data_IF_260315632841
#
_entry.id   IF_260315632841
#
_cell.length_a   1.000
_cell.length_b   1.000
_cell.length_c   1.000
_cell.angle_alpha   90.00
_cell.angle_beta   90.00
_cell.angle_gamma   90.00
#
_symmetry.space_group_name_H-M   'P 1'
#
loop_
_entity.id
_entity.type
_entity.pdbx_description
1 polymer ?
#
# COMPACT_ATOMS: atom_id res chain seq x y z
N UNK A 1 -9.29 10.21 23.08
CA UNK A 1 -10.12 9.46 21.76
C UNK A 1 -9.29 8.43 21.67
N UNK A 2 -7.94 8.73 21.25
CA UNK A 2 -6.79 7.57 21.27
C UNK A 2 -6.49 6.56 22.16
N UNK A 3 -6.36 5.38 22.57
CA UNK A 3 -5.90 4.85 23.46
C UNK A 3 -4.04 4.70 23.29
N UNK A 4 -3.66 5.11 24.47
CA UNK A 4 -2.57 4.54 24.68
C UNK A 4 -1.33 3.64 24.55
N UNK A 5 -0.91 3.38 23.43
CA UNK A 5 0.11 2.02 23.21
C UNK A 5 2.10 3.02 24.29
N UNK A 6 2.23 3.48 24.19
CA UNK A 6 3.72 4.03 24.68
C UNK A 6 3.73 5.46 25.30
N UNK A 7 2.86 5.98 26.61
CA UNK A 7 3.31 7.10 26.82
C UNK A 7 5.07 8.24 26.61
N UNK A 8 5.10 9.37 26.12
CA UNK A 8 5.93 9.85 25.72
C UNK A 8 7.48 9.89 26.85
N UNK A 9 8.06 9.15 25.74
CA UNK A 9 9.75 8.40 26.36
C UNK A 9 10.96 9.31 25.64
N UNK A 10 12.08 9.83 26.41
CA UNK A 10 13.24 10.23 25.95
C UNK A 10 14.05 8.65 26.29
N UNK A 11 14.53 7.90 24.89
CA UNK A 11 15.43 7.54 24.50
C UNK A 11 17.16 8.12 24.39
N UNK A 12 18.24 7.61 24.57
CA UNK A 12 19.52 8.45 24.78
C UNK A 12 20.60 7.48 24.56
N UNK A 13 21.58 7.53 23.42
CA UNK A 13 22.44 7.40 23.76
C UNK A 13 24.17 8.50 23.62
N UNK A 14 25.31 7.28 22.83
CA UNK A 14 26.54 8.64 22.44
C UNK A 14 26.15 9.40 21.13
N UNK A 15 25.11 8.88 20.19
CA UNK A 15 24.47 9.96 19.17
C UNK A 15 23.35 11.21 19.85
N UNK A 16 23.11 10.64 20.55
CA UNK A 16 22.35 11.93 21.16
C UNK A 16 20.69 11.52 21.30
N UNK A 17 19.82 12.40 21.43
CA UNK A 17 18.23 11.91 21.58
C UNK A 17 17.26 11.40 21.16
N UNK A 18 16.55 10.58 21.41
CA UNK A 18 15.42 10.25 20.43
C UNK A 18 13.96 10.48 21.38
N UNK A 19 12.79 11.26 21.22
CA UNK A 19 11.23 11.08 22.07
C UNK A 19 10.68 10.32 21.00
N UNK A 20 10.19 9.06 21.37
CA UNK A 20 8.78 8.54 21.00
C UNK A 20 7.74 8.48 21.83
N UNK A 21 6.41 8.20 21.03
CA UNK A 21 5.19 8.45 21.93
C UNK A 21 4.12 7.11 21.07
N UNK A 22 3.34 6.65 21.24
CA UNK A 22 2.36 5.53 20.36
C UNK A 22 1.17 5.67 20.98
N UNK A 23 0.34 5.37 20.10
CA UNK A 23 -1.25 5.15 20.12
C UNK A 23 -1.33 3.99 19.34
N UNK A 24 -2.37 2.95 19.66
CA UNK A 24 -3.34 2.27 18.72
C UNK A 24 -3.92 2.82 17.48
N UNK A 25 -4.35 2.53 16.62
CA UNK A 25 -5.36 2.47 15.57
C UNK A 25 -5.94 1.60 15.29
N UNK A 26 -6.59 0.61 13.90
CA UNK A 26 -7.36 -0.47 14.43
C UNK A 26 -6.86 -1.36 14.37
N UNK A 27 -7.37 -2.56 14.88
CA UNK A 27 -6.85 -3.97 15.30
C UNK A 27 -5.67 -3.65 16.06
N UNK A 28 -4.44 -4.09 15.96
CA UNK A 28 -3.45 -4.13 17.03
C UNK A 28 -2.42 -3.27 16.31
N UNK A 29 -2.28 -2.36 15.61
CA UNK A 29 -1.83 -1.54 14.92
C UNK A 29 -1.61 -0.27 16.07
N UNK A 30 -0.26 0.03 15.45
CA UNK A 30 0.19 1.09 16.51
C UNK A 30 0.84 1.86 16.08
N UNK A 31 0.64 3.36 15.61
CA UNK A 31 1.50 4.39 14.85
C UNK A 31 2.43 4.95 16.23
N UNK A 32 3.94 4.63 15.96
CA UNK A 32 4.88 5.34 16.61
C UNK A 32 5.18 6.85 16.12
N UNK A 33 5.24 7.50 17.37
CA UNK A 33 5.39 9.20 16.57
C UNK A 33 6.95 9.02 17.26
N UNK A 34 7.81 9.31 16.39
CA UNK A 34 9.31 9.40 16.49
C UNK A 34 9.89 10.92 16.39
N UNK A 35 10.41 11.60 17.29
CA UNK A 35 11.68 12.84 17.01
C UNK A 35 12.62 12.50 17.34
N UNK A 36 13.41 12.51 16.23
CA UNK A 36 15.19 11.92 16.26
C UNK A 36 15.87 13.34 15.47
N UNK A 37 15.26 14.33 15.97
CA UNK A 37 16.06 15.45 14.56
C UNK A 37 17.68 15.93 15.61
N UNK A 38 17.57 15.50 16.74
CA UNK A 38 18.85 15.67 18.20
C UNK A 38 19.58 14.57 17.61
N UNK A 39 19.23 13.31 17.24
CA UNK A 39 19.79 12.13 16.69
C UNK A 39 21.10 12.09 15.53
N UNK A 40 22.25 11.36 15.70
CA UNK A 40 23.09 11.18 14.53
C UNK A 40 23.46 9.89 14.32
N UNK A 41 23.07 8.87 14.85
CA UNK A 41 23.42 7.59 15.49
C UNK A 41 22.32 6.60 13.73
N UNK A 42 22.53 5.53 13.71
CA UNK A 42 21.91 4.73 12.65
C UNK A 42 20.68 4.47 12.55
N UNK A 43 20.10 4.57 13.75
CA UNK A 43 18.24 4.27 13.56
C UNK A 43 17.94 4.73 14.58
N UNK A 44 18.58 4.61 16.11
CA UNK A 44 17.60 4.52 17.25
C UNK A 44 18.44 4.36 18.20
N UNK A 45 18.22 4.76 19.46
CA UNK A 45 19.23 4.19 20.93
C UNK A 45 19.22 2.92 21.26
N UNK A 46 19.96 2.33 20.96
CA UNK A 46 20.45 1.04 21.11
C UNK A 46 20.67 0.22 20.29
N UNK A 47 20.21 0.35 19.28
CA UNK A 47 20.63 -0.07 17.92
C UNK A 47 22.16 0.23 17.21
N UNK A 48 22.68 -0.41 16.70
CA UNK A 48 23.90 -0.80 16.50
C UNK A 48 24.32 -0.49 14.64
N UNK A 49 25.25 -0.05 14.03
CA UNK A 49 25.40 -0.42 12.20
C UNK A 49 25.82 -1.65 12.37
N UNK A 50 25.25 -2.72 11.57
CA UNK A 50 25.42 -3.91 10.98
C UNK A 50 25.64 -3.93 9.22
N UNK A 51 26.80 -4.21 8.67
CA UNK A 51 27.34 -4.57 7.73
C UNK A 51 27.24 -6.03 7.19
N UNK A 52 26.54 -6.51 6.12
CA UNK A 52 26.35 -7.82 5.38
C UNK A 52 27.58 -7.74 4.60
N UNK A 53 27.75 -9.38 4.34
CA UNK A 53 28.64 -9.77 3.43
C UNK A 53 27.69 -9.66 2.11
N UNK A 54 26.71 -10.09 2.03
CA UNK A 54 25.58 -10.30 1.09
C UNK A 54 24.90 -8.51 0.64
N UNK A 55 25.40 -7.33 -0.22
CA UNK A 55 24.98 -6.35 -0.18
C UNK A 55 24.50 -6.56 -2.06
N UNK A 56 23.59 -6.35 -2.35
CA UNK A 56 23.10 -6.46 -3.94
C UNK A 56 22.92 -4.79 -4.09
N UNK A 57 23.31 -4.67 -5.44
CA UNK A 57 23.18 -3.51 -6.31
C UNK A 57 21.73 -2.82 -5.35
N UNK A 58 21.30 -1.32 -5.58
CA UNK A 58 20.58 -1.20 -5.33
C UNK A 58 18.81 -1.22 -6.37
N UNK A 59 17.67 -1.36 -6.05
CA UNK A 59 17.04 -2.12 -7.19
C UNK A 59 16.08 -0.68 -7.54
N UNK A 60 16.50 0.68 -6.65
CA UNK A 60 15.60 1.63 -7.07
C UNK A 60 14.38 1.98 -6.42
N UNK A 61 14.06 1.22 -5.19
CA UNK A 61 13.62 1.93 -4.31
C UNK A 61 13.53 3.09 -3.54
N UNK A 62 12.36 3.85 -2.81
CA UNK A 62 12.80 4.94 -2.35
C UNK A 62 12.52 4.96 -1.01
N UNK A 63 11.00 5.47 -0.78
CA UNK A 63 10.05 5.84 0.12
C UNK A 63 8.92 5.18 0.29
N UNK A 64 8.32 4.90 1.91
CA UNK A 64 6.73 4.61 1.52
C UNK A 64 6.18 5.87 0.97
N UNK A 65 5.58 5.04 -0.14
CA UNK A 65 3.98 6.18 -0.44
C UNK A 65 2.61 6.22 0.12
N UNK A 66 2.69 5.16 0.36
CA UNK A 66 1.30 4.84 1.23
C UNK A 66 0.96 3.38 2.10
N UNK A 67 0.31 3.81 2.89
CA UNK A 67 0.13 1.84 3.65
C UNK A 67 -1.64 2.08 3.73
N UNK A 68 -2.02 0.56 3.38
CA UNK A 68 -3.41 0.24 2.74
C UNK A 68 -3.72 -0.53 4.04
N UNK A 69 -4.63 -0.13 4.94
CA UNK A 69 -5.19 -1.04 6.28
C UNK A 69 -6.70 -0.92 5.87
N UNK A 70 -6.67 -3.14 5.89
CA UNK A 70 -7.75 -3.37 5.90
C UNK A 70 -8.69 -3.51 7.36
N UNK A 71 -10.06 -2.81 7.58
CA UNK A 71 -11.09 -2.67 8.66
C UNK A 71 -12.01 -3.71 8.64
N UNK A 72 -12.91 -4.20 9.47
CA UNK A 72 -13.88 -5.09 9.50
C UNK A 72 -14.90 -4.14 8.75
N UNK A 73 -16.51 -5.33 8.24
CA UNK A 73 -17.70 -4.61 8.00
C UNK A 73 -17.82 -3.30 8.76
N UNK A 74 -18.49 -2.37 8.06
CA UNK A 74 -18.66 -1.09 8.57
C UNK A 74 -17.76 -0.40 9.70
N UNK A 75 -16.82 -0.56 9.77
CA UNK A 75 -15.59 -0.03 10.33
C UNK A 75 -14.83 0.99 9.82
N UNK A 76 -14.71 0.97 8.24
CA UNK A 76 -14.35 1.98 7.78
C UNK A 76 -14.13 3.61 8.18
N UNK A 77 -15.86 4.05 8.17
CA UNK A 77 -16.11 5.30 8.61
C UNK A 77 -15.64 5.60 10.57
N UNK A 78 -15.58 4.93 10.84
CA UNK A 78 -15.68 4.90 12.47
C UNK A 78 -13.95 4.71 12.19
N UNK A 79 -13.26 4.42 11.80
CA UNK A 79 -11.89 4.83 11.34
C UNK A 79 -11.43 5.61 10.67
N UNK A 80 -11.94 6.04 9.47
CA UNK A 80 -12.04 7.53 8.97
C UNK A 80 -12.13 8.59 9.81
N UNK A 81 -13.23 8.97 10.55
CA UNK A 81 -13.47 9.32 11.82
C UNK A 81 -12.08 9.80 12.96
N UNK A 82 -12.07 8.65 13.44
CA UNK A 82 -10.42 8.81 14.02
C UNK A 82 -9.26 9.10 13.46
N UNK A 83 -9.17 8.78 12.20
CA UNK A 83 -7.87 9.62 11.62
C UNK A 83 -8.26 11.18 11.91
N UNK A 84 -9.65 11.61 11.41
CA UNK A 84 -9.61 13.10 11.64
C UNK A 84 -9.61 13.48 13.05
N UNK A 85 -10.27 13.08 13.57
CA UNK A 85 -10.74 13.61 15.16
C UNK A 85 -9.17 13.05 16.00
N UNK A 86 -8.43 12.37 15.57
CA UNK A 86 -7.31 12.26 16.39
C UNK A 86 -6.12 12.43 16.27
N UNK A 87 -5.85 12.81 14.76
CA UNK A 87 -4.33 12.60 13.85
C UNK A 87 -4.82 14.08 13.00
N UNK A 88 -5.89 15.05 12.98
CA UNK A 88 -5.82 15.69 12.16
C UNK A 88 -5.82 15.61 10.64
N UNK A 89 -6.35 14.41 9.91
CA UNK A 89 -5.91 14.16 9.10
C UNK A 89 -7.35 14.29 8.15
N UNK A 90 -7.32 15.14 6.75
CA UNK A 90 -8.78 14.54 6.14
C UNK A 90 -8.87 13.79 4.99
N UNK A 91 -10.19 13.44 4.85
CA UNK A 91 -10.41 12.20 3.15
C UNK A 91 -10.11 13.52 2.31
N UNK A 92 -9.48 12.87 1.44
CA UNK A 92 -9.20 13.00 0.26
C UNK A 92 -10.08 12.14 -0.86
N UNK A 93 -9.80 11.30 -0.95
CA UNK A 93 -10.83 10.39 -1.78
C UNK A 93 -11.76 9.61 -1.35
N UNK A 94 -12.37 8.91 -1.89
CA UNK A 94 -13.65 8.05 -1.32
C UNK A 94 -14.08 7.17 -2.79
N UNK A 95 -14.10 5.98 -2.89
CA UNK A 95 -14.52 4.83 -3.47
C UNK A 95 -15.72 3.99 -3.02
N UNK A 96 -16.76 4.31 -4.00
CA UNK A 96 -18.07 3.09 -3.23
C UNK A 96 -17.89 2.10 -3.90
N UNK A 97 -18.51 0.57 -3.45
CA UNK A 97 -19.25 -0.51 -4.30
C UNK A 97 -19.05 -0.24 -5.61
N UNK A 98 -19.36 0.71 -5.90
CA UNK A 98 -20.18 0.71 -7.56
C UNK A 98 -18.99 0.71 -8.25
N UNK A 99 -17.82 1.88 -7.98
CA UNK A 99 -16.81 1.97 -8.44
C UNK A 99 -15.72 1.12 -8.62
N UNK A 100 -15.80 0.07 -7.56
CA UNK A 100 -14.84 -0.51 -7.28
C UNK A 100 -15.36 -2.09 -7.21
N UNK A 101 -16.23 -2.82 -8.01
CA UNK A 101 -16.75 -3.98 -7.93
C UNK A 101 -15.92 -4.85 -9.27
N UNK A 102 -15.74 -6.16 -9.13
CA UNK A 102 -16.13 -6.98 -10.06
C UNK A 102 -17.16 -7.58 -10.24
N UNK A 103 -17.25 -8.95 -11.13
CA UNK A 103 -18.62 -9.75 -11.40
C UNK A 103 -18.69 -10.38 -10.22
N UNK A 104 -18.00 -10.65 -9.37
CA UNK A 104 -18.30 -11.28 -8.59
C UNK A 104 -18.22 -10.90 -6.96
N UNK A 105 -17.21 -9.65 -7.10
CA UNK A 105 -17.02 -9.65 -5.32
C UNK A 105 -16.63 -7.89 -5.08
N UNK A 106 -16.48 -6.78 -3.75
CA UNK A 106 -16.82 -5.65 -4.43
C UNK A 106 -15.90 -5.28 -2.90
N UNK A 107 -15.75 -3.35 -2.99
CA UNK A 107 -15.56 -3.52 -1.72
C UNK A 107 -15.51 -1.94 -1.58
N UNK A 108 -15.43 -0.66 -0.04
CA UNK A 108 -15.08 0.47 -0.11
C UNK A 108 -13.54 0.82 0.27
N UNK A 109 -13.57 1.89 -0.21
CA UNK A 109 -12.30 2.43 -0.05
C UNK A 109 -12.47 4.02 0.38
N UNK A 110 -11.45 4.15 1.78
CA UNK A 110 -11.55 5.57 1.75
C UNK A 110 -10.00 6.71 1.94
N UNK A 111 -9.49 7.41 1.41
CA UNK A 111 -8.05 7.55 1.44
C UNK A 111 -7.33 8.77 2.27
N UNK A 112 -7.34 8.59 3.45
CA UNK A 112 -6.35 9.63 5.08
C UNK A 112 -5.79 10.22 4.29
N UNK A 113 -5.14 11.58 4.57
CA UNK A 113 -4.23 12.12 4.26
C UNK A 113 -3.72 13.26 5.29
N UNK A 114 -2.39 13.61 5.75
CA UNK A 114 -2.09 14.67 6.31
C UNK A 114 -2.15 16.00 5.46
N UNK A 115 -2.45 17.23 6.04
CA UNK A 115 -3.01 18.06 5.16
C UNK A 115 -1.17 18.60 4.35
N UNK A 116 -0.06 18.39 4.38
CA UNK A 116 0.94 18.43 3.41
C UNK A 116 0.89 17.73 2.65
N UNK A 117 -0.05 16.41 2.30
CA UNK A 117 0.13 15.02 1.79
C UNK A 117 1.16 13.97 1.95
N UNK A 118 1.40 14.38 2.81
CA UNK A 118 3.13 13.21 2.54
C UNK A 118 2.55 11.69 3.04
N UNK A 119 1.13 12.24 4.13
CA UNK A 119 1.29 10.39 4.65
C UNK A 119 0.01 10.17 4.27
N UNK A 120 -0.18 8.89 3.21
CA UNK A 120 -1.69 8.51 2.83
C UNK A 120 -1.76 7.32 3.52
N UNK A 121 -3.01 7.22 3.82
CA UNK A 121 -3.80 5.97 4.43
C UNK A 121 -5.15 5.39 4.21
N UNK A 122 -4.65 4.91 2.74
CA UNK A 122 -6.24 4.00 2.54
C UNK A 122 -7.05 3.25 3.32
N UNK A 123 -8.13 3.20 3.68
CA UNK A 123 -8.53 2.02 4.52
C UNK A 123 -10.19 1.97 3.63
N UNK A 124 -9.76 0.45 3.91
CA UNK A 124 -10.51 -0.05 2.88
C UNK A 124 -11.54 -0.98 3.99
N UNK A 125 -12.89 -1.37 3.28
CA UNK A 125 -13.58 -2.29 3.95
C UNK A 125 -14.53 -3.20 3.38
N UNK A 126 -15.04 -4.60 3.69
CA UNK A 126 -15.62 -5.14 2.42
C UNK A 126 -16.65 -4.63 2.08
N UNK A 127 -17.85 -4.88 0.75
CA UNK A 127 -19.10 -4.56 0.39
C UNK A 127 -19.79 -5.88 -0.26
N UNK A 128 -21.14 -5.82 -0.45
CA UNK A 128 -21.63 -6.64 -0.45
C UNK A 128 -21.54 -7.16 -1.92
N UNK A 129 -21.08 -8.91 -2.26
CA UNK A 129 -21.16 -9.02 -3.29
C UNK A 129 -21.72 -10.52 -4.16
N UNK A 130 -21.47 -11.34 -5.19
CA UNK A 130 -22.22 -12.44 -5.39
C UNK A 130 -21.17 -13.59 -4.64
N UNK A 131 -19.70 -13.17 -3.86
CA UNK A 131 -18.90 -13.83 -3.49
C UNK A 131 -18.06 -13.04 -2.14
N UNK A 132 -17.41 -13.90 -1.50
CA UNK A 132 -16.82 -13.16 -0.43
C UNK A 132 -15.66 -11.88 -0.77
N UNK A 133 -15.56 -10.88 -0.25
CA UNK A 133 -14.43 -10.02 -0.60
C UNK A 133 -13.12 -10.35 -0.75
N UNK A 134 -12.27 -10.29 -1.32
CA UNK A 134 -11.12 -10.41 -0.48
C UNK A 134 -10.62 -9.76 0.71
N UNK A 135 -11.07 -8.21 0.94
CA UNK A 135 -11.18 -7.82 2.23
C UNK A 135 -11.69 -9.35 3.06
N UNK A 136 -12.36 -9.74 3.12
CA UNK A 136 -12.84 -10.83 4.01
C UNK A 136 -11.48 -11.85 4.44
N UNK A 137 -11.34 -11.98 3.17
CA UNK A 137 -10.19 -13.33 2.99
C UNK A 137 -9.07 -12.58 3.91
N UNK A 138 -8.59 -11.17 3.71
CA UNK A 138 -7.67 -10.76 4.58
C UNK A 138 -7.81 -10.75 6.30
N UNK A 139 -9.35 -10.54 6.43
CA UNK A 139 -9.57 -10.56 7.90
C UNK A 139 -9.54 -11.95 8.51
N UNK A 140 -10.49 -12.88 7.90
CA UNK A 140 -10.51 -14.43 8.11
C UNK A 140 -8.16 -14.61 8.23
N UNK A 141 -7.58 -14.67 7.21
CA UNK A 141 -6.37 -15.34 7.54
C UNK A 141 -5.36 -14.43 8.27
N UNK A 142 -5.84 -12.90 8.44
CA UNK A 142 -4.80 -11.82 9.39
C UNK A 142 -5.47 -12.34 10.78
N UNK A 143 -6.99 -12.73 10.68
CA UNK A 143 -7.24 -13.26 12.02
C UNK A 143 -7.40 -11.02 13.01
N UNK A 144 -8.28 -10.74 11.99
CA UNK A 144 -8.56 -9.30 12.32
C UNK A 144 -7.97 -7.91 11.61
N UNK A 145 -8.07 -6.69 11.96
CA UNK A 145 -7.79 -5.57 11.29
C UNK A 145 -6.23 -5.48 11.08
N UNK A 146 -6.25 -4.83 9.93
CA UNK A 146 -4.03 -4.77 9.64
C UNK A 146 -3.88 -4.22 8.41
N UNK A 147 -2.66 -3.70 8.52
CA UNK A 147 -1.93 -3.57 7.33
C UNK A 147 -2.07 -4.76 5.89
N UNK A 148 -2.86 -4.06 4.92
CA UNK A 148 -2.92 -5.12 3.98
C UNK A 148 -1.75 -5.06 2.71
N UNK A 149 -0.96 -3.86 2.16
CA UNK A 149 0.18 -3.58 1.57
C UNK A 149 0.37 -2.29 1.86
N UNK A 150 1.99 -2.53 1.55
CA UNK A 150 2.90 -1.13 1.61
C UNK A 150 3.24 -0.57 0.17
N UNK A 151 2.70 0.63 -0.22
CA UNK A 151 3.55 0.95 -1.62
C UNK A 151 5.01 1.72 -1.41
N UNK A 152 5.69 1.36 -2.22
CA UNK A 152 6.77 1.71 -2.29
C UNK A 152 7.52 2.71 -3.41
N UNK A 153 7.40 3.86 -3.28
CA UNK A 153 8.21 4.25 -4.37
C UNK A 153 9.33 4.13 -5.39
N UNK A 154 9.03 4.41 -7.00
CA UNK A 154 10.60 4.46 -7.28
C UNK A 154 10.63 5.72 -8.78
N UNK A 155 11.03 5.56 -8.98
CA UNK A 155 11.97 6.65 -10.05
C UNK A 155 12.04 5.72 -11.54
N UNK A 156 12.15 4.53 -11.68
CA UNK A 156 12.32 3.92 -13.00
C UNK A 156 11.17 2.39 -12.63
N UNK A 157 10.32 1.50 -12.74
CA UNK A 157 9.68 1.22 -11.96
C UNK A 157 10.03 -0.37 -13.09
N UNK A 158 10.59 -0.02 -14.44
CA UNK A 158 10.80 -0.74 -15.76
C UNK A 158 12.18 -1.63 -14.88
N UNK A 159 13.01 -0.91 -14.57
CA UNK A 159 14.05 -1.34 -13.98
C UNK A 159 13.90 -1.71 -12.78
N UNK A 160 13.40 -1.25 -12.00
CA UNK A 160 12.85 -1.81 -10.49
C UNK A 160 12.25 -3.23 -10.72
N UNK A 161 10.96 -3.67 -10.92
CA UNK A 161 10.67 -4.23 -11.15
C UNK A 161 11.31 -5.79 -12.16
N UNK A 162 11.93 -5.64 -12.91
CA UNK A 162 12.89 -6.43 -13.64
C UNK A 162 13.97 -6.77 -12.53
N UNK A 163 14.97 -5.98 -11.66
CA UNK A 163 15.36 -6.50 -10.79
C UNK A 163 15.08 -6.91 -9.20
N UNK A 164 14.13 -6.70 -8.85
CA UNK A 164 12.92 -7.50 -8.14
C UNK A 164 12.94 -8.90 -8.47
N UNK A 165 12.08 -8.86 -9.68
CA UNK A 165 12.11 -10.32 -10.14
C UNK A 165 12.98 -11.40 -10.40
N UNK A 166 14.38 -10.83 -10.58
CA UNK A 166 15.57 -11.56 -10.82
C UNK A 166 16.37 -11.81 -9.57
N UNK A 167 15.91 -11.16 -8.56
CA UNK A 167 16.39 -11.39 -7.10
C UNK A 167 14.74 -12.47 -6.32
N UNK A 168 13.61 -12.84 -7.23
CA UNK A 168 13.31 -13.86 -7.14
C UNK A 168 11.62 -13.20 -6.35
N UNK A 169 11.35 -12.50 -6.29
CA UNK A 169 10.54 -11.58 -6.16
C UNK A 169 9.17 -11.84 -6.62
N UNK A 170 7.70 -12.68 -6.40
CA UNK A 170 6.69 -12.50 -7.01
C UNK A 170 5.89 -11.60 -7.41
N UNK A 171 5.58 -11.37 -8.56
CA UNK A 171 4.46 -10.61 -8.48
C UNK A 171 3.06 -10.78 -8.99
N UNK A 172 1.87 -10.22 -8.70
CA UNK A 172 0.66 -10.65 -9.25
C UNK A 172 0.23 -10.54 -10.94
N UNK A 173 0.02 -11.23 -11.26
CA UNK A 173 -0.70 -11.58 -13.04
C UNK A 173 -1.18 -10.85 -13.53
N UNK A 174 -1.51 -9.53 -14.02
CA UNK A 174 -2.59 -8.55 -15.06
C UNK A 174 -2.62 -9.63 -16.08
N UNK A 175 -3.84 -9.85 -17.09
CA UNK A 175 -4.10 -10.43 -18.24
C UNK A 175 -3.84 -9.59 -19.31
N UNK A 176 -2.88 -10.34 -20.54
CA UNK A 176 -2.56 -9.25 -21.84
C UNK A 176 -3.52 -8.22 -22.26
N UNK A 177 -4.74 -8.71 -22.58
CA UNK A 177 -6.10 -8.23 -22.35
C UNK A 177 -6.12 -6.67 -21.46
N UNK A 178 -5.28 -6.45 -20.84
CA UNK A 178 -5.35 -5.01 -20.40
C UNK A 178 -4.75 -4.07 -20.89
N UNK A 179 -3.61 -4.87 -21.71
CA UNK A 179 -2.47 -3.93 -22.25
C UNK A 179 -3.03 -3.34 -24.06
N UNK A 180 -3.67 -4.66 -24.77
CA UNK A 180 -4.47 -4.35 -25.68
C UNK A 180 -4.92 -2.75 -26.10
N UNK A 181 -5.91 -2.26 -25.41
CA UNK A 181 -6.17 -0.85 -24.86
C UNK A 181 -5.93 0.12 -24.13
N UNK A 182 -4.41 -0.46 -23.88
CA UNK A 182 -3.76 0.88 -22.54
C UNK A 182 -3.94 2.23 -22.73
N UNK A 183 -2.85 2.30 -23.59
CA UNK A 183 -2.88 3.49 -24.60
C UNK A 183 -4.69 4.36 -24.70
N UNK A 184 -5.62 4.07 -25.19
CA UNK A 184 -6.62 4.29 -25.49
C UNK A 184 -7.46 4.60 -23.91
N UNK A 185 -7.15 3.91 -22.42
CA UNK A 185 -7.52 4.44 -21.76
C UNK A 185 -6.32 5.58 -20.89
N UNK A 186 -5.40 5.46 -20.77
CA UNK A 186 -4.34 6.15 -19.95
C UNK A 186 -3.52 7.49 -20.95
N UNK A 187 -3.95 7.28 -22.39
CA UNK A 187 -2.97 8.15 -23.33
C UNK A 187 -1.62 7.92 -23.48
N UNK A 188 -1.03 9.12 -23.70
CA UNK A 188 0.11 8.83 -24.17
C UNK A 188 1.17 8.85 -22.37
N UNK A 189 1.89 7.97 -22.41
CA UNK A 189 2.87 7.21 -21.28
C UNK A 189 4.76 7.68 -22.24
N UNK A 190 5.77 7.75 -21.08
CA UNK A 190 6.58 7.58 -21.93
C UNK A 190 7.52 6.27 -21.99
N UNK A 191 6.66 5.56 -21.39
CA UNK A 191 7.28 4.03 -20.98
C UNK A 191 6.75 2.92 -22.19
N UNK A 192 7.39 1.95 -22.47
CA UNK A 192 7.12 1.15 -24.10
C UNK A 192 6.00 0.48 -23.38
N UNK A 193 4.80 0.52 -23.69
CA UNK A 193 3.57 -1.11 -23.28
C UNK A 193 4.09 -2.00 -23.33
N UNK A 194 4.79 -2.80 -24.70
CA UNK A 194 5.52 -4.13 -24.35
C UNK A 194 6.04 -4.29 -23.26
N UNK A 195 6.75 -3.21 -22.87
CA UNK A 195 7.97 -3.48 -21.79
C UNK A 195 7.08 -3.40 -20.33
N UNK A 196 5.66 -2.84 -20.07
CA UNK A 196 4.61 -2.67 -19.05
C UNK A 196 3.71 -4.25 -19.20
N UNK A 197 3.92 -4.67 -20.32
CA UNK A 197 3.18 -6.07 -20.83
C UNK A 197 3.88 -7.03 -20.16
N UNK A 198 5.22 -7.13 -20.27
CA UNK A 198 6.43 -8.14 -19.95
C UNK A 198 6.31 -8.07 -18.74
N UNK A 199 6.12 -7.09 -17.78
CA UNK A 199 6.87 -7.03 -16.43
C UNK A 199 5.23 -7.06 -16.00
N UNK A 200 4.25 -7.23 -16.32
CA UNK A 200 3.22 -6.96 -15.22
C UNK A 200 2.39 -5.84 -14.84
N UNK A 201 3.01 -4.49 -15.21
CA UNK A 201 3.28 -3.48 -14.45
C UNK A 201 1.84 -2.92 -15.01
N UNK A 202 0.98 -2.07 -14.49
CA UNK A 202 -0.07 -1.49 -15.18
C UNK A 202 -0.15 0.32 -14.67
N UNK A 203 -0.85 0.42 -15.48
CA UNK A 203 -0.92 2.40 -15.38
C UNK A 203 -2.45 2.78 -15.59
N UNK A 204 -2.52 4.13 -15.39
CA UNK A 204 -3.58 4.65 -14.92
C UNK A 204 -3.42 6.41 -14.74
N UNK A 205 -4.67 7.33 -15.28
CA UNK A 205 -3.83 8.48 -15.43
C UNK A 205 -5.41 9.35 -14.51
N UNK A 206 -4.48 10.23 -14.06
CA UNK A 206 -5.44 11.46 -13.35
C UNK A 206 -5.04 13.12 -14.43
N UNK A 207 -5.79 14.38 -13.71
CA UNK A 207 -5.75 15.30 -14.48
C UNK A 207 -4.46 16.03 -14.45
N UNK A 208 -3.28 15.38 -13.63
CA UNK A 208 -2.02 16.25 -13.16
C UNK A 208 -0.85 15.17 -13.82
N UNK A 209 -1.67 13.55 -14.72
CA UNK A 209 -0.20 13.06 -14.83
C UNK A 209 -0.74 11.45 -14.31
N UNK A 210 0.21 10.60 -15.08
CA UNK A 210 -0.02 8.97 -14.79
C UNK A 210 0.48 8.66 -13.61
N UNK A 211 0.42 7.10 -13.29
CA UNK A 211 0.86 6.25 -12.46
C UNK A 211 1.24 5.10 -12.77
N UNK A 212 2.48 4.38 -12.14
CA UNK A 212 2.30 2.68 -12.97
C UNK A 212 2.46 2.48 -11.81
N UNK A 213 2.13 1.07 -11.39
CA UNK A 213 1.40 0.38 -10.22
C UNK A 213 2.10 -1.01 -10.44
N UNK A 214 2.80 -1.92 -9.70
CA UNK A 214 2.65 -3.72 -9.65
C UNK A 214 2.63 -3.66 -8.29
N UNK A 215 1.90 -5.14 -8.22
CA UNK A 215 1.69 -5.62 -6.97
C UNK A 215 2.49 -6.93 -6.30
N UNK A 216 3.18 -7.01 -5.40
CA UNK A 216 4.00 -8.65 -4.94
C UNK A 216 2.33 -9.44 -4.95
N UNK A 217 2.72 -10.93 -5.11
CA UNK A 217 2.31 -11.74 -4.17
C UNK A 217 2.08 -11.74 -2.79
N UNK A 218 1.44 -11.71 -2.00
CA UNK A 218 1.91 -12.18 -0.26
C UNK A 218 3.24 -12.32 -0.45
N UNK A 219 3.78 -12.06 0.78
CA UNK A 219 5.02 -12.65 1.25
C UNK A 219 5.19 -13.59 2.04
N UNK A 220 3.84 -13.79 2.54
CA UNK A 220 3.67 -15.11 3.95
C UNK A 220 2.79 -15.76 2.97
N UNK A 221 2.94 -17.26 3.14
CA UNK A 221 2.05 -18.00 2.98
C UNK A 221 0.37 -17.77 2.81
N UNK A 222 0.14 -16.69 4.16
CA UNK A 222 -1.42 -15.76 4.65
C UNK A 222 -1.70 -15.25 3.51
N UNK A 223 -2.07 -15.36 2.86
CA UNK A 223 -2.94 -14.09 1.85
C UNK A 223 -3.48 -12.61 2.74
N UNK A 224 -2.43 -12.53 2.87
CA UNK A 224 -2.64 -11.10 3.77
C UNK A 224 -1.38 -9.84 3.71
N UNK A 225 -0.33 -9.40 4.13
CA UNK A 225 0.53 -8.79 3.49
C UNK A 225 1.62 -8.59 2.23
N UNK A 226 1.15 -7.63 1.22
CA UNK A 226 1.79 -7.38 -0.20
C UNK A 226 2.50 -6.33 -0.26
N UNK A 227 3.19 -5.99 -1.11
CA UNK A 227 3.71 -5.14 -1.23
C UNK A 227 3.28 -4.55 -2.93
N UNK A 228 3.38 -3.07 -3.13
CA UNK A 228 3.35 -2.19 -3.93
C UNK A 228 4.50 -1.50 -4.48
N UNK A 229 4.43 -1.31 -5.70
CA UNK A 229 5.70 -0.85 -6.11
C UNK A 229 5.31 0.16 -7.05
N UNK A 230 5.58 1.26 -6.67
CA UNK A 230 4.39 2.45 -7.23
C UNK A 230 5.50 3.80 -8.02
N UNK A 231 4.87 4.21 -9.61
CA UNK A 231 6.16 5.24 -10.01
C UNK A 231 5.33 6.41 -9.99
N UNK A 232 5.15 7.56 -9.42
CA UNK A 232 4.32 8.77 -9.95
C UNK A 232 4.59 9.50 -11.12
N UNK A 233 4.04 10.12 -12.09
CA UNK A 233 4.45 10.97 -13.66
C UNK A 233 3.64 11.90 -13.42
N UNK A 234 3.07 12.40 -12.18
CA UNK A 234 2.56 13.72 -11.63
C UNK A 234 0.83 13.37 -10.93
N UNK A 235 0.21 12.03 -11.08
CA UNK A 235 -0.33 11.66 -10.95
C UNK A 235 -0.11 12.05 -9.17
N UNK A 236 -1.67 12.57 -8.31
CA UNK A 236 -2.04 11.99 -7.34
C UNK A 236 -2.46 11.60 -6.47
N UNK A 237 -3.83 11.07 -7.67
CA UNK A 237 -4.39 9.89 -7.44
C UNK A 237 -3.86 8.52 -6.96
N UNK A 238 -5.05 7.23 -6.88
CA UNK A 238 -3.99 6.12 -6.35
C UNK A 238 -4.71 5.12 -7.44
N UNK A 239 -5.35 5.66 -8.68
CA UNK A 239 -5.11 4.76 -9.96
C UNK A 239 -6.71 3.83 -9.70
N UNK A 240 -7.64 4.61 -9.43
CA UNK A 240 -8.97 4.16 -9.89
C UNK A 240 -9.25 3.13 -10.33
N UNK A 241 -8.11 2.90 -11.90
CA UNK A 241 -8.73 1.99 -12.88
C UNK A 241 -8.23 1.15 -12.61
N UNK A 242 -6.36 1.47 -11.83
CA UNK A 242 -5.80 0.18 -11.21
C UNK A 242 -6.47 -0.76 -10.62
N UNK A 243 -7.22 -0.13 -10.14
CA UNK A 243 -7.39 -0.98 -8.51
C UNK A 243 -8.58 -1.97 -9.23
N UNK A 244 -9.13 -1.87 -10.31
CA UNK A 244 -10.32 -3.06 -10.85
C UNK A 244 -9.45 -3.77 -11.14
N UNK A 245 -8.21 -3.38 -12.20
CA UNK A 245 -7.34 -4.93 -12.61
C UNK A 245 -6.80 -5.43 -11.80
N UNK A 246 -6.31 -4.73 -10.23
CA UNK A 246 -5.78 -5.37 -9.33
C UNK A 246 -6.92 -6.20 -9.05
N UNK A 247 -7.92 -6.06 -8.45
CA UNK A 247 -8.77 -7.08 -8.00
C UNK A 247 -9.34 -7.88 -8.74
N UNK A 248 -9.42 -8.12 -10.00
CA UNK A 248 -9.39 -9.30 -10.65
C UNK A 248 -8.19 -9.72 -10.45
N UNK A 249 -6.87 -9.46 -10.49
CA UNK A 249 -5.77 -10.27 -10.43
C UNK A 249 -6.00 -10.80 -8.99
N UNK A 250 -5.91 -10.21 -7.65
CA UNK A 250 -5.66 -10.98 -6.42
C UNK A 250 -7.49 -11.67 -6.68
N UNK A 251 -8.37 -11.72 -7.14
CA UNK A 251 -9.51 -12.56 -7.14
C UNK A 251 -9.50 -14.00 -7.82
N UNK A 252 -8.49 -13.79 -8.84
CA UNK A 252 -8.09 -14.79 -9.54
C UNK A 252 -6.95 -15.89 -8.84
N UNK A 253 -6.31 -15.24 -7.74
CA UNK A 253 -5.51 -15.92 -6.86
C UNK A 253 -6.20 -16.41 -5.71
N UNK A 254 -7.31 -16.07 -5.31
CA UNK A 254 -8.50 -15.84 -4.53
C UNK A 254 -9.26 -17.10 -5.01
N UNK A 255 -9.37 -17.32 -6.20
CA UNK A 255 -10.10 -18.65 -6.33
C UNK A 255 -9.15 -19.80 -6.50
N UNK A 256 -8.32 -19.65 -7.43
CA UNK A 256 -6.82 -20.78 -7.10
C UNK A 256 -6.69 -21.43 -5.69
N UNK A 257 -6.52 -20.61 -4.36
CA UNK A 257 -6.62 -20.92 -2.87
C UNK A 257 -7.70 -21.19 -2.73
N UNK A 258 -9.01 -21.63 -3.33
CA UNK A 258 -9.75 -21.77 -2.80
C UNK A 258 -11.06 -20.99 -2.08
N UNK A 259 -10.76 -19.84 -1.75
CA UNK A 259 -11.51 -18.84 -0.99
C UNK A 259 -12.07 -17.96 -1.32
N UNK A 260 -12.71 -18.06 -2.84
CA UNK A 260 -13.82 -17.55 -3.52
C UNK A 260 -15.55 -17.12 -3.88
#
# INVERSE_FOLDING_TARGET
GARSYQEPRTLTDEFGEVRTAGIYTYGETVHLFVERKNYTGAFLPGYVAQESSFNPSEAGLLYVDHCVGNVGWNRMNETVKWYEDVMGFANILSFDDKQITTEYSALMSKVMSTGNGYVKFPINEPAEGKKKSQIEEYLTFYEGEGVQHIAVATNDIISTVRELKSRGVEFLNTPDSYYDNLRAHVGDIDEDVEALRSLRIMADRDEEGYLLQIFTKPVEDRPTVFFEIIQRKGAKSFGAGNFKALFESLEREQDRRGNL
#
